data_IF_533718544147
#
_entry.id   IF_533718544147
#
_cell.length_a   1.000
_cell.length_b   1.000
_cell.length_c   1.000
_cell.angle_alpha   90.00
_cell.angle_beta   90.00
_cell.angle_gamma   90.00
#
_symmetry.space_group_name_H-M   'P 1'
#
loop_
_entity.id
_entity.type
_entity.pdbx_description
1 polymer ?
#
# COMPACT_ATOMS: atom_id res chain seq x y z
N UNK A 1 -7.37 11.73 0.67
CA UNK A 1 -6.47 12.61 -0.58
C UNK A 1 -7.13 13.97 -1.39
N UNK A 2 -7.06 15.08 -0.85
CA UNK A 2 -7.42 15.78 -1.52
C UNK A 2 -9.32 16.37 -1.45
N UNK A 3 -9.53 15.65 -0.04
CA UNK A 3 -11.00 15.65 0.26
C UNK A 3 -11.95 14.71 -0.18
N UNK A 4 -11.49 13.43 -1.02
CA UNK A 4 -11.73 12.44 -1.11
C UNK A 4 -11.05 11.23 -0.03
N UNK A 5 -12.27 10.09 0.18
CA UNK A 5 -11.95 8.80 0.63
C UNK A 5 -11.48 7.62 -0.64
N UNK A 6 -10.94 7.05 -0.41
CA UNK A 6 -10.09 6.28 -1.29
C UNK A 6 -10.12 4.27 -0.34
N UNK A 7 -10.66 3.56 -0.78
CA UNK A 7 -10.87 2.02 -1.09
C UNK A 7 -9.35 1.48 -1.80
N UNK A 8 -8.56 1.13 -1.27
CA UNK A 8 -7.29 0.72 -2.07
C UNK A 8 -7.53 -1.68 -1.70
N UNK A 9 -7.44 -1.95 -2.35
CA UNK A 9 -7.05 -3.35 -2.41
C UNK A 9 -8.38 -4.36 -1.46
N UNK A 10 -7.69 -5.42 -0.73
CA UNK A 10 -8.85 -5.70 -0.43
C UNK A 10 -9.04 -7.49 -1.03
N UNK A 11 -10.55 -7.83 -0.50
CA UNK A 11 -10.58 -9.10 -0.86
C UNK A 11 -12.54 -8.65 -1.01
N UNK A 12 -12.62 -9.34 -2.36
CA UNK A 12 -14.27 -9.80 -2.21
C UNK A 12 -14.95 -11.22 -1.95
N UNK A 13 -14.45 -12.08 -0.94
CA UNK A 13 -14.67 -12.82 -0.38
C UNK A 13 -14.34 -14.39 -1.26
N UNK A 14 -13.67 -13.96 -2.40
CA UNK A 14 -13.44 -15.09 -4.00
C UNK A 14 -12.10 -15.13 -4.20
N UNK A 15 -11.18 -14.14 -3.61
CA UNK A 15 -10.00 -13.41 -4.68
C UNK A 15 -9.68 -11.99 -4.05
N UNK A 16 -8.26 -11.72 -3.80
CA UNK A 16 -7.51 -10.69 -3.47
C UNK A 16 -7.92 -9.58 -4.84
N UNK A 17 -8.02 -8.45 -4.38
CA UNK A 17 -8.23 -7.40 -5.38
C UNK A 17 -7.37 -6.14 -5.18
N UNK A 18 -6.54 -5.59 -6.95
CA UNK A 18 -5.91 -4.47 -6.87
C UNK A 18 -6.82 -3.44 -7.33
N UNK A 19 -8.42 -3.53 -7.05
CA UNK A 19 -8.81 -2.47 -7.28
C UNK A 19 -8.55 -1.11 -6.16
N UNK A 20 -8.83 0.72 -6.53
CA UNK A 20 -8.20 1.77 -6.01
C UNK A 20 -9.64 2.13 -6.73
N UNK A 21 -10.60 2.71 -5.39
CA UNK A 21 -12.03 3.17 -5.87
C UNK A 21 -11.88 4.76 -4.67
N UNK A 22 -12.44 5.80 -5.39
CA UNK A 22 -12.24 7.22 -4.47
C UNK A 22 -13.88 7.38 -4.51
N UNK A 23 -14.38 8.16 -3.36
CA UNK A 23 -15.24 7.95 -3.21
C UNK A 23 -15.41 9.50 -3.22
N UNK A 24 -16.18 10.30 -3.66
CA UNK A 24 -16.86 11.92 -3.56
C UNK A 24 -17.79 12.28 -3.00
N UNK A 25 -17.57 12.88 -1.45
CA UNK A 25 -18.64 12.86 -0.40
C UNK A 25 -19.76 14.25 -1.38
N UNK A 26 -19.27 14.71 -1.64
CA UNK A 26 -20.15 15.89 -2.29
C UNK A 26 -21.36 15.16 -3.24
N UNK A 27 -21.04 14.42 -4.28
CA UNK A 27 -22.02 13.62 -4.77
C UNK A 27 -22.03 12.32 -4.55
N UNK A 28 -21.73 11.97 -3.31
CA UNK A 28 -22.07 10.85 -2.72
C UNK A 28 -22.12 9.69 -3.45
N UNK A 29 -20.36 9.26 -4.13
CA UNK A 29 -20.91 8.67 -5.13
C UNK A 29 -18.92 8.13 -5.38
N UNK A 30 -19.46 6.56 -5.45
CA UNK A 30 -18.38 5.73 -5.42
C UNK A 30 -17.74 5.67 -6.90
N UNK A 31 -16.42 6.40 -7.47
CA UNK A 31 -15.80 6.02 -9.16
C UNK A 31 -14.73 5.03 -8.62
N UNK A 32 -14.02 4.45 -9.83
CA UNK A 32 -12.94 3.49 -9.81
C UNK A 32 -12.31 4.45 -10.13
N UNK A 33 -10.89 4.21 -10.17
CA UNK A 33 -9.48 5.17 -10.51
C UNK A 33 -8.56 4.21 -11.04
N UNK A 34 -7.56 4.14 -11.21
CA UNK A 34 -5.80 3.57 -11.88
C UNK A 34 -6.01 2.58 -11.08
N UNK A 35 -6.32 0.75 -11.08
CA UNK A 35 -6.13 -0.12 -10.47
C UNK A 35 -4.02 -0.20 -9.93
N UNK A 36 -4.08 -0.58 -8.86
CA UNK A 36 -2.69 -1.61 -8.39
C UNK A 36 -2.42 -2.33 -9.63
N UNK A 37 -1.04 -1.93 -9.60
CA UNK A 37 -0.63 -3.88 -10.95
C UNK A 37 -0.29 -4.94 -9.62
N UNK A 38 -0.47 -5.05 -8.41
CA UNK A 38 -0.36 -6.19 -7.88
C UNK A 38 -1.74 -6.01 -7.27
N UNK A 39 -2.35 -7.15 -6.96
CA UNK A 39 -3.32 -7.93 -5.74
C UNK A 39 -2.85 -7.79 -4.46
N UNK A 40 -3.36 -6.60 -3.85
CA UNK A 40 -3.37 -6.77 -2.18
C UNK A 40 -4.16 -7.15 -1.24
N UNK A 41 -3.75 -7.68 -0.35
CA UNK A 41 -4.75 -7.87 0.95
C UNK A 41 -4.18 -7.52 2.31
N UNK A 42 -4.90 -6.81 3.40
CA UNK A 42 -3.88 -6.65 4.54
C UNK A 42 -2.99 -5.22 4.12
N UNK A 43 -3.91 -4.04 3.38
CA UNK A 43 -2.97 -3.09 2.95
C UNK A 43 -2.80 -2.39 4.24
N UNK A 44 -1.49 -1.77 4.22
CA UNK A 44 -1.31 -0.37 4.67
C UNK A 44 -1.46 1.02 3.57
N UNK A 45 -1.83 1.99 4.32
CA UNK A 45 -2.11 3.06 3.37
C UNK A 45 -1.70 4.32 3.53
N UNK A 46 -0.99 5.23 3.32
CA UNK A 46 -0.70 6.35 3.49
C UNK A 46 -0.26 7.78 2.72
N UNK A 47 -0.44 8.91 2.59
CA UNK A 47 -0.59 9.72 2.05
C UNK A 47 0.72 11.00 1.90
N UNK A 48 1.49 10.44 1.03
CA UNK A 48 2.67 11.56 1.19
C UNK A 48 3.19 12.62 -0.08
N UNK A 49 3.26 13.51 -0.07
CA UNK A 49 3.44 14.45 -1.93
C UNK A 49 2.27 14.45 -2.62
N UNK A 50 1.08 14.26 -2.17
CA UNK A 50 -0.21 14.37 -3.10
C UNK A 50 -0.28 12.68 -3.83
N UNK A 51 0.19 12.21 -3.18
CA UNK A 51 0.00 10.68 -4.01
C UNK A 51 -0.47 9.82 -2.64
N UNK A 52 -0.99 8.37 -3.07
CA UNK A 52 -1.35 7.55 -2.11
C UNK A 52 -0.46 6.07 -2.14
N UNK A 53 -0.12 6.04 -0.95
CA UNK A 53 0.99 4.86 -1.01
C UNK A 53 0.40 3.70 -0.55
N UNK A 54 0.20 2.54 -1.20
CA UNK A 54 0.23 1.35 -0.59
C UNK A 54 1.45 0.24 -0.33
N UNK A 55 1.28 -0.18 0.60
CA UNK A 55 2.61 -1.43 1.09
C UNK A 55 1.60 -2.73 2.02
N UNK A 56 2.17 -3.15 2.03
CA UNK A 56 2.14 -4.62 2.45
C UNK A 56 1.02 -5.68 1.10
N UNK A 57 0.95 -6.91 1.57
CA UNK A 57 0.26 -7.92 0.49
C UNK A 57 0.40 -7.85 -0.58
N UNK A 58 0.85 -9.21 -0.77
CA UNK A 58 1.02 -9.82 -2.41
C UNK A 58 0.48 -11.19 -2.86
N UNK A 59 -0.84 -10.87 -3.32
CA UNK A 59 -1.33 -12.46 -3.49
C UNK A 59 0.02 -13.10 -4.53
N UNK A 60 0.99 -13.53 -4.49
CA UNK A 60 1.71 -14.44 -4.98
C UNK A 60 0.99 -15.90 -5.20
N UNK A 61 -0.11 -16.23 -5.86
CA UNK A 61 -1.18 -17.30 -6.23
C UNK A 61 -1.10 -18.50 -5.05
N UNK A 62 -1.38 -17.30 -3.66
CA UNK A 62 -1.71 -18.42 -2.50
C UNK A 62 -3.52 -18.90 -2.50
N UNK A 63 -3.82 -19.94 -2.53
CA UNK A 63 -5.18 -19.62 -2.38
C UNK A 63 -5.79 -20.15 -0.78
N UNK A 64 -7.01 -18.93 -0.50
CA UNK A 64 -7.33 -18.43 0.51
C UNK A 64 -7.47 -19.63 1.72
N UNK A 65 -8.14 -20.78 0.89
CA UNK A 65 -8.00 -22.30 1.87
C UNK A 65 -6.93 -21.98 2.76
N UNK A 66 -5.70 -21.57 2.47
CA UNK A 66 -4.40 -21.79 3.20
C UNK A 66 -3.82 -20.63 3.61
N UNK A 67 -5.15 -19.38 4.12
CA UNK A 67 -4.47 -18.40 4.74
C UNK A 67 -4.38 -18.72 6.11
N UNK A 68 -4.37 -19.66 6.78
CA UNK A 68 -3.17 -19.92 8.14
C UNK A 68 -1.92 -20.66 7.53
N UNK A 69 -0.91 -20.05 6.46
CA UNK A 69 0.54 -20.65 6.86
C UNK A 69 1.27 -18.77 6.38
N UNK A 70 1.53 -18.52 7.80
CA UNK A 70 3.44 -18.10 7.81
C UNK A 70 4.11 -17.74 6.40
N UNK A 71 3.93 -17.58 5.40
CA UNK A 71 4.40 -16.90 4.36
C UNK A 71 4.34 -15.23 4.09
N UNK A 72 5.52 -14.96 5.12
CA UNK A 72 5.89 -13.28 4.94
C UNK A 72 5.42 -12.58 3.72
N UNK A 73 5.08 -11.69 4.06
CA UNK A 73 4.76 -10.90 2.77
C UNK A 73 6.19 -9.65 3.39
N UNK A 74 6.82 -10.33 1.67
CA UNK A 74 7.88 -9.31 1.91
C UNK A 74 7.61 -7.67 1.64
N UNK A 75 8.28 -7.11 2.18
CA UNK A 75 8.14 -5.47 2.05
C UNK A 75 8.96 -5.30 0.14
N UNK A 76 8.78 -6.43 -0.62
CA UNK A 76 9.34 -6.15 -1.83
C UNK A 76 8.54 -5.24 -3.04
N UNK A 77 7.54 -4.42 -2.87
CA UNK A 77 7.04 -3.45 -3.20
C UNK A 77 5.87 -2.65 -2.70
N UNK A 78 5.86 -1.62 -2.74
CA UNK A 78 4.80 -0.61 -2.36
C UNK A 78 4.85 -0.20 -3.90
N UNK A 79 3.22 0.81 -3.74
CA UNK A 79 2.93 1.62 -5.14
C UNK A 79 1.78 2.47 -4.73
N UNK A 80 2.05 3.44 -5.76
CA UNK A 80 1.79 4.69 -5.21
C UNK A 80 1.02 5.28 -6.61
N UNK A 81 -0.26 6.00 -6.30
CA UNK A 81 -1.27 6.32 -6.69
C UNK A 81 -0.84 7.42 -6.85
N UNK A 82 -1.09 8.66 -8.44
CA UNK A 82 -1.39 9.69 -8.67
C UNK A 82 -2.33 10.17 -9.15
N UNK A 83 -3.06 10.75 -8.39
CA UNK A 83 -4.64 11.42 -8.68
C UNK A 83 -4.77 12.66 -9.73
N UNK A 84 -3.55 13.22 -9.95
CA UNK A 84 -3.53 14.27 -11.07
C UNK A 84 -3.23 13.70 -12.28
N UNK A 85 -2.61 12.16 -12.55
CA UNK A 85 -2.49 11.16 -13.75
C UNK A 85 -3.36 10.77 -14.01
N UNK A 86 -4.15 10.12 -12.77
CA UNK A 86 -4.73 8.71 -12.64
C UNK A 86 -4.01 7.43 -13.29
N UNK A 87 -3.15 7.18 -12.32
CA UNK A 87 -2.06 6.73 -12.39
C UNK A 87 -1.45 5.29 -11.33
N UNK A 88 -1.04 4.24 -11.31
CA UNK A 88 -0.58 3.69 -10.18
C UNK A 88 0.87 3.31 -10.95
N UNK A 89 1.79 3.24 -10.39
CA UNK A 89 3.65 3.28 -10.16
C UNK A 89 4.00 2.30 -8.95
N UNK A 90 4.35 0.72 -9.75
CA UNK A 90 5.12 0.06 -8.58
C UNK A 90 6.53 0.25 -8.48
N UNK A 91 6.78 0.40 -6.68
CA UNK A 91 8.42 0.65 -6.35
C UNK A 91 9.02 -0.74 -5.83
N UNK A 92 9.78 -1.07 -6.55
CA UNK A 92 10.53 -2.26 -6.51
C UNK A 92 11.59 -2.01 -5.95
N UNK A 93 12.69 -2.72 -4.80
CA UNK A 93 13.35 -2.42 -4.19
C UNK A 93 14.83 -1.75 -5.33
N UNK A 94 15.24 -0.35 -5.15
CA UNK A 94 16.31 -0.29 -4.94
C UNK A 94 16.49 1.06 -4.27
N UNK A 95 15.54 1.62 -3.48
CA UNK A 95 15.88 2.65 -2.28
C UNK A 95 15.53 1.82 -1.08
N UNK A 96 14.90 0.80 -0.95
CA UNK A 96 14.94 -0.04 0.42
C UNK A 96 16.07 -0.89 0.78
N UNK A 97 17.23 -0.05 0.74
CA UNK A 97 18.47 -0.82 0.98
C UNK A 97 18.55 -0.89 2.75
N UNK A 98 17.90 -1.67 3.18
CA UNK A 98 18.89 -2.50 4.16
C UNK A 98 17.68 -3.83 4.68
N UNK A 99 18.67 -4.48 4.78
CA UNK A 99 18.05 -6.43 5.62
C UNK A 99 16.61 -6.92 4.58
N UNK A 100 16.77 -7.54 4.12
CA UNK A 100 15.72 -8.32 3.54
C UNK A 100 14.98 -9.30 5.29
N UNK A 101 14.31 -8.47 5.75
CA UNK A 101 13.68 -8.92 6.86
C UNK A 101 12.36 -9.41 6.39
N UNK A 102 12.35 -10.71 6.48
CA UNK A 102 11.42 -11.81 6.16
C UNK A 102 10.72 -11.53 7.65
N UNK A 103 9.14 -10.48 7.36
CA UNK A 103 8.41 -10.14 8.48
C UNK A 103 7.00 -11.12 8.59
N UNK A 104 6.89 -11.81 9.40
CA UNK A 104 5.26 -12.36 9.53
C UNK A 104 4.43 -10.84 9.51
N UNK A 105 4.08 -10.27 8.41
CA UNK A 105 3.64 -8.87 8.86
C UNK A 105 1.92 -9.25 8.75
N UNK A 106 1.11 -9.96 9.97
CA UNK A 106 0.06 -10.06 10.65
C UNK A 106 -0.45 -8.71 10.83
N UNK A 107 0.16 -7.36 10.82
CA UNK A 107 -0.31 -6.12 10.93
C UNK A 107 0.33 -5.18 10.94
N UNK A 108 0.42 -4.10 9.72
CA UNK A 108 1.43 -3.21 9.50
C UNK A 108 0.83 -1.96 9.24
N UNK A 109 1.08 -0.74 10.06
CA UNK A 109 0.97 0.48 9.82
C UNK A 109 1.89 1.40 9.24
N UNK A 110 1.41 2.44 8.25
CA UNK A 110 2.19 3.44 7.46
C UNK A 110 1.79 4.78 8.26
N UNK A 111 3.69 5.41 8.74
CA UNK A 111 3.23 6.49 9.48
C UNK A 111 4.07 7.14 8.24
N UNK A 112 3.62 8.77 8.46
CA UNK A 112 4.10 9.78 7.46
C UNK A 112 5.04 10.79 8.62
N UNK A 113 5.95 10.85 8.85
CA UNK A 113 6.68 11.97 9.27
C UNK A 113 7.70 12.57 8.46
N UNK A 114 7.98 13.85 9.01
CA UNK A 114 9.19 15.08 8.66
C UNK A 114 9.19 14.20 6.82
N UNK A 115 7.52 14.61 6.08
CA UNK A 115 7.98 14.45 4.74
C UNK A 115 8.69 12.82 4.65
N UNK A 116 8.51 11.65 5.16
CA UNK A 116 9.34 10.46 5.19
C UNK A 116 8.16 9.56 5.34
N UNK A 117 7.98 8.73 4.76
CA UNK A 117 6.91 7.47 4.68
C UNK A 117 7.74 6.23 6.00
N UNK A 118 7.08 5.43 6.55
CA UNK A 118 7.65 5.04 7.57
C UNK A 118 6.80 3.28 8.11
N UNK A 119 7.33 2.39 7.79
CA UNK A 119 6.39 1.05 8.36
C UNK A 119 6.86 0.60 9.32
N UNK A 120 5.36 0.53 9.81
CA UNK A 120 5.22 0.10 11.76
C UNK A 120 4.90 -1.32 11.94
N UNK A 121 5.61 -2.02 12.32
CA UNK A 121 5.04 -3.30 12.67
C UNK A 121 5.17 -3.65 14.20
N UNK A 122 4.51 -4.59 14.41
CA UNK A 122 4.01 -4.74 16.01
C UNK A 122 4.38 -5.95 16.68
N UNK A 123 5.27 -6.61 15.82
CA UNK A 123 6.27 -7.84 16.71
C UNK A 123 8.00 -7.07 16.64
N UNK A 124 8.26 -6.02 15.74
CA UNK A 124 9.43 -5.38 16.30
C UNK A 124 9.53 -4.26 16.20
N UNK A 125 9.27 -3.58 17.69
CA UNK A 125 9.67 -1.61 17.71
C UNK A 125 10.82 -0.98 17.38
N UNK A 126 10.53 -1.22 15.94
CA UNK A 126 11.51 -0.88 14.83
C UNK A 126 11.03 -0.16 13.56
N UNK A 127 11.52 1.14 13.49
CA UNK A 127 11.10 1.70 11.88
C UNK A 127 11.78 0.54 10.85
N UNK A 128 11.31 -0.04 9.89
CA UNK A 128 11.96 -1.30 9.30
C UNK A 128 12.64 -0.54 7.90
N UNK A 129 11.82 0.31 7.15
CA UNK A 129 11.81 0.96 5.82
C UNK A 129 11.32 2.26 5.57
N UNK A 130 12.13 3.08 4.69
CA UNK A 130 11.78 4.72 3.90
C UNK A 130 11.79 4.51 2.64
N UNK A 131 10.35 4.95 2.75
CA UNK A 131 10.10 5.51 1.39
C UNK A 131 10.37 7.00 0.99
N UNK A 132 11.31 7.38 0.17
CA UNK A 132 10.98 8.80 -0.38
C UNK A 132 10.36 9.22 -1.12
N UNK A 133 9.15 9.97 -0.92
CA UNK A 133 8.25 10.97 -1.51
C UNK A 133 9.10 12.07 -2.14
N UNK A 134 9.38 12.03 -3.36
CA UNK A 134 9.99 13.13 -3.57
C UNK A 134 8.84 13.71 -3.94
N UNK A 135 8.86 15.16 -3.10
CA UNK A 135 8.12 16.05 -2.57
C UNK A 135 8.14 17.16 -3.95
N UNK A 136 7.59 16.82 -5.11
CA UNK A 136 8.25 17.39 -6.22
C UNK A 136 7.44 19.37 -5.73
N UNK A 137 8.25 19.93 -5.81
CA UNK A 137 8.25 21.51 -5.46
C UNK A 137 7.28 22.02 -5.90
N UNK A 138 6.57 22.85 -5.59
CA UNK A 138 5.00 23.46 -5.53
C UNK A 138 5.10 24.24 -7.34
#
# INVERSE_FOLDING_TARGET
LYGYLYDVGGQDGVSCLNYVERYDPKENKWSEVASMNTRRLVVAVAVLGGFLYAVSGSDDQIPLNTSGRDDATELWSAESYNPNTNTCQSHIGNELKKEKVKCNLRHVGLAVVNGKLYVVDRLKSTIRSRINGDCGSP
#
